data_IF_140129171119
#
_entry.id   IF_140129171119
#
_cell.length_a   1.000
_cell.length_b   1.000
_cell.length_c   1.000
_cell.angle_alpha   90.00
_cell.angle_beta   90.00
_cell.angle_gamma   90.00
#
_symmetry.space_group_name_H-M   'P 1'
#
loop_
_entity.id
_entity.type
_entity.pdbx_description
1 polymer ?
#
# COMPACT_ATOMS: atom_id res chain seq x y z
N UNK A 1 4.39 -50.11 36.69
CA UNK A 1 3.98 -49.15 35.32
C UNK A 1 3.58 -47.15 35.31
N UNK A 2 4.49 -47.10 36.06
CA UNK A 2 4.75 -45.87 36.69
C UNK A 2 4.78 -44.22 35.91
N UNK A 3 3.72 -43.80 35.01
CA UNK A 3 3.82 -42.38 34.37
C UNK A 3 4.66 -41.34 35.23
N UNK A 4 6.55 -41.48 35.14
CA UNK A 4 6.92 -40.11 35.81
C UNK A 4 5.89 -38.99 34.68
N UNK A 5 5.65 -38.52 35.56
CA UNK A 5 5.25 -37.11 35.74
C UNK A 5 6.24 -36.41 36.01
N UNK A 6 7.11 -35.69 34.50
CA UNK A 6 7.98 -35.06 35.06
C UNK A 6 7.66 -33.45 35.38
N UNK A 7 7.52 -33.49 36.53
CA UNK A 7 7.68 -31.75 37.60
C UNK A 7 8.61 -31.46 36.94
N UNK A 8 8.65 -30.42 36.02
CA UNK A 8 8.99 -29.34 35.78
C UNK A 8 9.58 -28.64 37.13
N UNK A 9 10.61 -28.73 38.11
CA UNK A 9 11.20 -27.62 38.98
C UNK A 9 11.77 -26.82 37.71
N UNK A 10 11.43 -25.41 37.66
CA UNK A 10 12.60 -24.68 37.06
C UNK A 10 11.97 -23.56 37.95
N UNK A 11 12.86 -23.18 38.87
CA UNK A 11 14.06 -22.10 39.19
C UNK A 11 13.77 -20.81 38.47
N UNK A 12 14.12 -19.65 39.43
CA UNK A 12 14.34 -18.18 39.39
C UNK A 12 14.58 -17.78 37.90
N UNK A 13 13.57 -17.86 36.85
CA UNK A 13 14.03 -17.75 35.48
C UNK A 13 13.13 -16.55 35.35
N UNK A 14 13.78 -15.66 35.26
CA UNK A 14 12.97 -14.24 35.14
C UNK A 14 11.74 -14.40 33.69
N UNK A 15 10.79 -13.33 34.90
CA UNK A 15 9.39 -13.37 34.11
C UNK A 15 10.23 -12.49 32.98
N UNK A 16 9.77 -12.47 31.85
CA UNK A 16 10.56 -11.75 31.09
C UNK A 16 9.05 -10.46 31.09
N UNK A 17 9.58 -9.27 31.03
CA UNK A 17 8.83 -8.08 31.42
C UNK A 17 8.26 -8.15 29.61
N UNK A 18 6.80 -8.50 29.49
CA UNK A 18 6.82 -7.75 28.32
C UNK A 18 6.32 -6.43 27.68
N UNK A 19 7.11 -6.24 26.83
CA UNK A 19 6.68 -4.12 26.67
C UNK A 19 6.35 -4.04 25.71
N UNK A 20 5.33 -2.91 24.90
CA UNK A 20 4.95 -2.68 23.82
C UNK A 20 5.78 -2.40 22.79
N UNK A 21 5.40 -2.70 21.95
CA UNK A 21 6.36 -2.45 20.31
C UNK A 21 5.82 -1.13 19.86
N UNK A 22 6.96 -0.36 19.93
CA UNK A 22 7.21 0.66 19.62
C UNK A 22 8.38 0.95 18.65
N UNK A 23 8.53 0.84 17.49
CA UNK A 23 9.38 0.86 16.18
C UNK A 23 9.72 2.19 16.09
N UNK A 24 10.49 3.05 16.40
CA UNK A 24 11.28 4.16 16.32
C UNK A 24 12.54 3.86 15.37
N UNK A 25 12.59 4.49 14.24
CA UNK A 25 13.76 4.70 13.35
C UNK A 25 14.61 5.22 13.86
N UNK A 26 15.89 5.04 14.65
CA UNK A 26 17.06 5.99 14.98
C UNK A 26 16.94 7.38 14.10
N UNK A 27 16.93 8.61 14.21
CA UNK A 27 17.14 9.09 13.16
C UNK A 27 17.76 11.09 13.98
N UNK A 28 17.67 10.65 15.11
CA UNK A 28 17.86 11.84 16.02
C UNK A 28 19.94 12.78 16.18
N UNK A 29 20.74 11.55 15.37
CA UNK A 29 21.86 12.65 14.82
C UNK A 29 22.24 13.19 13.77
N UNK A 30 20.67 13.19 13.06
CA UNK A 30 20.97 13.84 11.51
C UNK A 30 20.73 15.45 11.75
N UNK A 31 21.28 16.02 10.73
CA UNK A 31 21.05 17.22 10.06
C UNK A 31 19.29 17.57 9.71
N UNK A 32 18.40 17.98 10.31
CA UNK A 32 17.66 18.61 9.61
C UNK A 32 17.41 19.52 8.16
N UNK A 33 16.66 19.24 7.32
CA UNK A 33 16.68 20.29 5.83
C UNK A 33 16.18 21.77 6.08
N UNK A 34 16.06 21.79 4.46
CA UNK A 34 16.02 23.51 4.47
C UNK A 34 14.72 23.92 5.19
N UNK A 35 13.74 22.88 5.28
CA UNK A 35 12.46 23.35 5.51
C UNK A 35 12.06 23.23 7.61
N UNK A 36 13.56 22.86 8.14
CA UNK A 36 13.27 22.39 9.22
C UNK A 36 12.39 21.40 9.93
N UNK A 37 11.41 21.02 9.20
CA UNK A 37 10.93 19.66 9.40
C UNK A 37 11.01 17.95 8.26
N UNK A 38 11.67 18.18 7.60
CA UNK A 38 12.11 16.99 6.52
C UNK A 38 13.31 17.17 6.43
N UNK A 39 13.99 15.38 6.37
CA UNK A 39 15.60 15.33 6.05
C UNK A 39 14.97 15.19 4.10
N UNK A 40 16.71 15.94 3.55
CA UNK A 40 16.28 15.76 2.36
C UNK A 40 17.30 15.11 2.10
N UNK A 41 17.08 13.93 0.81
CA UNK A 41 17.62 13.04 0.33
C UNK A 41 17.98 13.27 -0.97
N UNK A 42 19.56 13.65 -1.56
CA UNK A 42 19.44 14.52 -3.15
C UNK A 42 19.94 12.18 -3.28
N UNK A 43 19.21 12.31 -4.97
CA UNK A 43 19.60 11.34 -5.53
C UNK A 43 20.21 11.99 -7.02
N UNK A 44 21.19 10.93 -7.49
CA UNK A 44 21.73 11.52 -8.59
C UNK A 44 20.47 11.78 -9.80
N UNK A 45 20.58 12.79 -10.78
CA UNK A 45 19.98 12.98 -11.68
C UNK A 45 20.31 11.49 -12.52
N UNK A 46 21.44 11.26 -12.84
CA UNK A 46 21.58 10.15 -13.59
C UNK A 46 21.17 8.98 -12.90
N UNK A 47 21.04 9.04 -12.21
CA UNK A 47 20.58 7.64 -11.24
C UNK A 47 19.43 7.45 -11.52
N UNK A 48 18.04 8.83 -11.07
CA UNK A 48 17.03 9.33 -11.50
C UNK A 48 16.22 8.92 -12.80
N UNK A 49 16.88 9.07 -13.77
CA UNK A 49 16.49 9.00 -15.14
C UNK A 49 16.80 7.73 -15.41
N UNK A 50 17.81 6.98 -15.35
CA UNK A 50 17.97 5.59 -15.58
C UNK A 50 16.93 5.08 -14.83
N UNK A 51 16.62 4.97 -13.55
CA UNK A 51 15.64 4.51 -12.97
C UNK A 51 14.54 4.49 -13.58
N UNK A 52 13.69 5.70 -13.89
CA UNK A 52 12.39 6.45 -14.72
C UNK A 52 12.72 5.20 -15.79
N UNK A 53 13.41 5.03 -16.72
CA UNK A 53 13.70 4.34 -18.18
C UNK A 53 13.41 3.19 -17.81
N UNK A 54 14.37 2.53 -16.67
CA UNK A 54 14.29 1.01 -16.36
C UNK A 54 12.87 0.49 -16.04
N UNK A 55 12.04 1.04 -15.26
CA UNK A 55 10.74 1.25 -14.62
C UNK A 55 9.96 1.09 -15.74
N UNK A 56 9.98 1.98 -16.41
CA UNK A 56 9.05 2.38 -17.77
C UNK A 56 8.98 1.02 -18.41
N UNK A 57 10.63 1.00 -18.71
CA UNK A 57 10.10 -0.61 -19.55
C UNK A 57 9.76 -1.60 -18.82
N UNK A 58 9.95 -2.30 -17.44
CA UNK A 58 9.44 -2.88 -17.21
C UNK A 58 7.95 -3.15 -17.09
N UNK A 59 7.22 -2.16 -17.04
CA UNK A 59 5.87 -1.76 -16.67
C UNK A 59 5.30 -2.05 -17.88
N UNK A 60 5.87 -1.63 -19.16
CA UNK A 60 5.66 -1.97 -20.34
C UNK A 60 5.51 -2.80 -20.55
N UNK A 61 6.59 -3.93 -20.09
CA UNK A 61 6.85 -5.28 -20.73
C UNK A 61 6.00 -6.31 -20.25
N UNK A 62 5.16 -5.57 -18.67
CA UNK A 62 4.66 -6.52 -17.61
C UNK A 62 3.01 -6.13 -18.80
N UNK A 63 2.94 -5.47 -19.42
CA UNK A 63 1.50 -4.80 -20.01
C UNK A 63 1.25 -4.61 -21.72
N UNK A 64 2.39 -4.98 -22.24
CA UNK A 64 2.13 -5.02 -23.33
C UNK A 64 1.22 -6.30 -23.86
N UNK A 65 1.89 -7.29 -23.37
CA UNK A 65 0.81 -8.54 -24.53
C UNK A 65 -0.59 -8.50 -23.80
N UNK A 66 -1.37 -8.10 -22.79
CA UNK A 66 -1.87 -8.18 -22.40
C UNK A 66 -3.25 -6.76 -22.41
N UNK A 67 -2.40 -5.77 -22.53
CA UNK A 67 -3.37 -4.70 -22.79
C UNK A 67 -3.21 -3.69 -23.49
N UNK A 68 -1.97 -3.80 -24.07
CA UNK A 68 -1.38 -3.24 -25.32
C UNK A 68 -0.72 -3.92 -26.52
N UNK A 69 -1.53 -5.07 -27.10
CA UNK A 69 -0.70 -5.72 -28.23
C UNK A 69 -0.67 -4.82 -29.33
N UNK A 70 0.33 -5.25 -30.15
CA UNK A 70 1.21 -4.24 -31.52
C UNK A 70 0.80 -2.77 -30.59
N UNK A 71 0.52 -2.11 -29.69
CA UNK A 71 0.60 -0.62 -29.74
C UNK A 71 1.93 -0.65 -29.44
N UNK A 72 3.54 0.01 -30.61
CA UNK A 72 3.98 0.64 -29.65
C UNK A 72 4.12 2.14 -29.20
N UNK A 73 4.35 2.48 -28.09
CA UNK A 73 4.16 3.77 -27.52
C UNK A 73 6.02 4.32 -27.72
N UNK A 74 6.93 3.37 -27.49
CA UNK A 74 8.17 3.97 -27.45
C UNK A 74 8.74 3.16 -28.42
N UNK A 75 9.86 2.74 -29.28
CA UNK A 75 11.39 2.05 -29.61
C UNK A 75 12.05 2.32 -28.05
N UNK A 76 11.92 1.06 -27.57
CA UNK A 76 12.75 0.74 -26.21
C UNK A 76 13.20 -1.15 -26.56
N UNK A 77 14.35 -1.07 -26.21
CA UNK A 77 15.31 -2.49 -26.28
C UNK A 77 14.87 -3.49 -25.12
N UNK A 78 13.73 -3.28 -24.17
CA UNK A 78 13.17 -4.05 -23.41
C UNK A 78 14.24 -3.47 -21.88
N UNK A 79 13.65 -3.73 -20.41
CA UNK A 79 14.16 -3.17 -19.58
C UNK A 79 16.24 -3.59 -19.38
N UNK A 80 17.11 -2.81 -18.91
CA UNK A 80 18.32 -2.99 -18.59
C UNK A 80 18.37 -3.70 -17.12
N UNK A 81 18.17 -4.90 -16.64
CA UNK A 81 18.54 -4.86 -15.43
C UNK A 81 20.09 -5.23 -14.97
N UNK A 82 20.57 -5.35 -15.88
CA UNK A 82 22.24 -5.40 -15.87
C UNK A 82 22.55 -4.00 -15.68
N UNK A 83 22.35 -2.80 -16.13
CA UNK A 83 23.18 -1.50 -15.98
C UNK A 83 22.28 -1.26 -14.62
N UNK A 84 20.95 -1.33 -14.63
CA UNK A 84 20.16 -0.85 -13.22
C UNK A 84 20.65 -1.32 -12.31
N UNK A 85 21.17 -2.63 -12.00
CA UNK A 85 21.90 -3.21 -10.68
C UNK A 85 22.77 -2.63 -10.31
N UNK A 86 23.65 -2.64 -11.31
CA UNK A 86 25.72 -2.39 -11.66
C UNK A 86 25.03 -0.63 -10.69
N UNK A 87 24.13 0.37 -11.63
CA UNK A 87 23.99 1.62 -11.06
C UNK A 87 23.25 1.87 -9.47
N UNK A 88 22.51 0.51 -9.03
CA UNK A 88 22.04 0.59 -7.87
C UNK A 88 22.85 0.38 -6.31
N UNK A 89 24.07 -0.68 -7.22
CA UNK A 89 25.11 -1.11 -6.87
C UNK A 89 25.95 0.09 -5.87
N UNK A 90 26.24 1.06 -6.92
CA UNK A 90 27.14 2.28 -7.34
C UNK A 90 26.89 2.99 -6.04
N UNK A 91 25.28 3.32 -6.60
CA UNK A 91 24.59 4.18 -5.16
C UNK A 91 24.78 3.82 -4.12
N UNK A 92 24.22 2.46 -3.56
CA UNK A 92 24.20 2.49 -2.20
C UNK A 92 25.58 2.21 -1.62
N UNK A 93 26.77 2.01 -2.35
CA UNK A 93 28.26 1.88 -1.85
C UNK A 93 28.69 3.56 -1.56
N UNK A 94 28.15 4.25 -2.73
CA UNK A 94 28.18 6.08 -2.05
C UNK A 94 27.87 6.31 -1.08
N UNK A 95 26.33 6.02 -0.93
CA UNK A 95 25.75 6.05 0.53
C UNK A 95 26.59 5.48 1.56
N UNK A 96 27.01 4.41 1.39
CA UNK A 96 27.71 4.04 2.80
C UNK A 96 29.44 4.60 3.02
N UNK A 97 29.69 4.76 1.74
CA UNK A 97 31.09 6.30 1.91
C UNK A 97 30.87 7.05 2.58
N UNK A 98 29.67 7.54 2.23
CA UNK A 98 29.38 9.31 3.01
C UNK A 98 29.06 8.82 4.45
N UNK A 99 28.66 7.91 5.00
CA UNK A 99 28.26 7.48 6.16
C UNK A 99 29.43 7.13 6.90
N UNK A 100 30.34 6.08 5.98
CA UNK A 100 31.77 5.95 6.69
C UNK A 100 32.51 7.57 7.12
N UNK A 101 32.29 8.37 6.21
CA UNK A 101 33.04 9.61 6.09
C UNK A 101 32.53 10.38 7.78
N UNK A 102 31.41 10.43 7.88
CA UNK A 102 30.72 11.13 8.69
C UNK A 102 30.42 10.65 9.71
N UNK A 103 31.00 9.64 10.27
CA UNK A 103 30.89 7.66 11.09
C UNK A 103 29.63 8.17 11.75
N UNK A 104 28.79 8.27 10.64
CA UNK A 104 27.27 8.07 11.17
C UNK A 104 26.36 7.21 9.94
N UNK A 105 26.29 5.89 10.57
CA UNK A 105 25.12 4.77 10.00
C UNK A 105 23.83 5.59 9.68
N UNK A 106 23.34 6.57 10.71
CA UNK A 106 21.76 7.06 10.12
C UNK A 106 21.71 7.52 9.13
N UNK A 107 22.70 8.07 8.33
CA UNK A 107 22.75 8.81 6.98
C UNK A 107 22.63 7.67 6.11
N UNK A 108 23.25 6.19 6.09
CA UNK A 108 22.76 4.91 5.03
C UNK A 108 21.25 4.71 5.33
N UNK A 109 20.89 4.53 6.25
CA UNK A 109 19.54 3.98 6.53
C UNK A 109 18.42 5.16 5.86
N UNK A 110 18.97 6.34 6.40
CA UNK A 110 17.94 7.40 5.86
C UNK A 110 18.53 7.47 4.32
N UNK A 111 18.72 7.03 3.73
CA UNK A 111 19.39 7.12 1.95
C UNK A 111 17.91 5.97 1.60
N UNK A 112 18.65 4.92 2.48
CA UNK A 112 17.86 3.33 2.17
C UNK A 112 16.35 4.05 2.06
N UNK A 113 16.05 4.48 3.45
CA UNK A 113 14.42 4.82 3.14
C UNK A 113 14.14 6.13 1.57
N UNK A 114 14.76 6.91 1.49
CA UNK A 114 14.55 7.82 0.77
C UNK A 114 14.82 6.97 -0.96
N UNK A 115 15.47 6.16 -1.05
CA UNK A 115 15.72 5.30 -2.00
C UNK A 115 14.21 4.51 -2.03
N UNK A 116 13.48 3.96 -1.37
CA UNK A 116 12.27 3.09 -1.32
C UNK A 116 11.25 4.08 -1.77
N UNK A 117 11.27 5.14 -1.07
CA UNK A 117 10.42 6.13 -1.48
C UNK A 117 10.51 6.57 -2.56
N UNK A 118 11.31 6.98 -3.03
CA UNK A 118 11.55 7.22 -4.42
C UNK A 118 11.28 6.04 -5.69
N UNK A 119 11.15 4.74 -5.14
CA UNK A 119 11.21 3.69 -6.43
C UNK A 119 10.17 3.35 -6.34
N UNK A 120 9.04 3.06 -4.94
CA UNK A 120 7.34 3.09 -4.70
C UNK A 120 6.70 4.07 -5.64
N UNK A 121 7.13 5.63 -5.37
CA UNK A 121 6.62 6.72 -5.97
C UNK A 121 6.65 7.10 -7.35
N UNK A 122 8.01 6.45 -8.04
CA UNK A 122 8.38 6.49 -9.16
C UNK A 122 7.06 5.33 -10.28
N UNK A 123 7.29 4.28 -9.45
CA UNK A 123 6.47 3.65 -10.51
C UNK A 123 5.12 3.19 -10.29
N UNK A 124 4.33 4.29 -9.66
CA UNK A 124 3.39 5.11 -9.64
C UNK A 124 2.86 5.63 -10.60
N UNK A 125 4.06 6.56 -10.91
CA UNK A 125 4.40 7.71 -11.65
C UNK A 125 4.48 7.34 -13.06
N UNK A 126 5.32 6.63 -13.04
CA UNK A 126 5.54 5.42 -14.75
C UNK A 126 3.99 5.31 -15.66
N UNK A 127 3.92 4.29 -14.27
CA UNK A 127 2.40 3.94 -14.34
C UNK A 127 1.49 5.01 -15.01
N UNK A 128 1.39 5.80 -14.29
CA UNK A 128 0.38 6.90 -14.86
C UNK A 128 1.02 7.48 -16.26
N UNK A 129 1.96 7.73 -16.41
CA UNK A 129 2.81 8.11 -17.60
C UNK A 129 2.73 6.88 -18.85
N UNK A 130 2.82 6.28 -18.84
CA UNK A 130 2.12 4.66 -19.39
C UNK A 130 0.91 5.05 -20.33
N UNK A 131 -0.09 5.48 -19.07
CA UNK A 131 -1.28 5.48 -19.64
C UNK A 131 -1.30 6.62 -20.85
N UNK A 132 -0.95 7.90 -20.40
CA UNK A 132 -1.10 9.29 -20.84
C UNK A 132 -0.34 8.94 -22.21
N UNK A 133 0.75 8.41 -23.11
CA UNK A 133 1.46 8.03 -23.70
C UNK A 133 0.20 6.39 -24.73
N UNK A 134 -0.10 6.43 -24.27
CA UNK A 134 -1.37 5.57 -24.58
C UNK A 134 -2.55 6.24 -25.66
N UNK A 135 -2.88 7.51 -24.40
CA UNK A 135 -3.77 7.90 -24.87
C UNK A 135 -3.27 9.42 -26.10
N UNK A 136 -2.24 9.58 -25.67
CA UNK A 136 -1.28 10.82 -27.02
C UNK A 136 -0.88 9.71 -28.27
N UNK A 137 -0.62 8.74 -27.91
CA UNK A 137 -0.54 7.87 -29.58
C UNK A 137 -1.68 7.64 -30.22
N UNK A 138 -3.20 7.67 -29.47
CA UNK A 138 -4.24 7.81 -30.48
C UNK A 138 -4.38 9.42 -30.29
N UNK A 139 -4.67 10.21 -30.15
CA UNK A 139 -4.37 11.64 -30.59
C UNK A 139 -3.59 11.92 -31.64
N UNK A 140 -2.19 11.33 -31.64
CA UNK A 140 -1.33 11.59 -32.99
C UNK A 140 -1.48 10.88 -34.04
N UNK A 141 -2.46 10.29 -34.39
CA UNK A 141 -3.27 9.29 -35.37
C UNK A 141 -4.25 10.31 -36.48
N UNK A 142 -4.94 11.25 -34.98
CA UNK A 142 -5.72 12.75 -36.43
C UNK A 142 -7.37 12.24 -35.56
N UNK A 143 -8.20 12.73 -35.99
CA UNK A 143 -9.70 12.98 -35.26
C UNK A 143 -10.44 11.77 -36.37
N UNK A 144 -9.85 11.69 -37.77
CA UNK A 144 -10.71 10.19 -37.81
C UNK A 144 -10.60 8.98 -37.70
N UNK A 145 -8.83 9.06 -36.53
CA UNK A 145 -8.82 7.75 -36.53
C UNK A 145 -9.23 7.64 -34.85
N UNK A 146 -9.45 8.61 -34.17
CA UNK A 146 -9.76 8.90 -32.51
C UNK A 146 -11.21 8.07 -32.84
N UNK A 147 -11.88 7.91 -34.10
CA UNK A 147 -13.59 8.22 -33.82
C UNK A 147 -13.49 6.67 -34.48
N UNK A 148 -12.64 5.88 -35.13
CA UNK A 148 -12.54 4.69 -35.42
C UNK A 148 -13.18 3.63 -34.49
N UNK A 149 -13.34 2.61 -34.88
CA UNK A 149 -13.52 1.10 -33.92
C UNK A 149 -12.47 0.92 -33.14
N UNK A 150 -11.12 1.03 -34.34
CA UNK A 150 -10.07 0.63 -33.69
C UNK A 150 -9.86 1.54 -31.94
N UNK A 151 -9.57 2.73 -32.88
CA UNK A 151 -9.07 3.43 -31.35
C UNK A 151 -10.70 3.32 -30.32
N UNK A 152 -12.00 2.84 -30.30
CA UNK A 152 -12.33 2.50 -29.29
C UNK A 152 -11.71 1.38 -28.68
N UNK A 153 -11.70 0.20 -28.99
CA UNK A 153 -10.79 -0.86 -28.96
C UNK A 153 -9.86 -0.42 -27.99
N UNK A 154 -9.02 0.57 -28.39
CA UNK A 154 -7.56 0.69 -28.06
C UNK A 154 -8.12 1.78 -26.37
N UNK A 155 -9.06 2.51 -26.25
CA UNK A 155 -9.28 3.54 -25.30
C UNK A 155 -9.57 2.01 -24.19
N UNK A 156 -10.91 1.26 -24.90
CA UNK A 156 -11.08 0.29 -23.21
C UNK A 156 -10.04 -0.28 -22.68
N UNK A 157 -8.91 -0.65 -24.02
CA UNK A 157 -8.11 -1.57 -23.45
C UNK A 157 -7.04 -0.22 -22.26
N UNK A 158 -7.08 0.52 -22.23
CA UNK A 158 -6.64 1.73 -21.51
C UNK A 158 -7.29 2.06 -20.36
N UNK A 159 -8.58 1.81 -20.50
CA UNK A 159 -9.29 1.51 -19.37
C UNK A 159 -9.25 0.40 -18.20
N UNK A 160 -9.50 -0.76 -18.69
CA UNK A 160 -9.21 -2.15 -18.51
C UNK A 160 -7.18 -1.67 -17.55
N UNK A 161 -6.17 -1.34 -18.54
CA UNK A 161 -5.06 -1.17 -17.55
C UNK A 161 -5.26 -0.50 -16.33
N UNK A 162 -5.78 0.96 -16.30
CA UNK A 162 -5.77 1.65 -15.67
C UNK A 162 -6.88 0.79 -14.21
N UNK A 163 -7.82 -0.29 -14.39
CA UNK A 163 -8.52 -0.45 -13.37
C UNK A 163 -7.28 -1.81 -12.76
N UNK A 164 -6.93 -2.36 -13.52
CA UNK A 164 -5.87 -3.63 -13.57
C UNK A 164 -4.68 -2.35 -12.73
N UNK A 165 -4.72 -1.31 -12.07
CA UNK A 165 -2.94 -0.56 -11.63
C UNK A 165 -2.81 -1.62 -10.47
N UNK A 166 -3.55 -1.75 -9.73
CA UNK A 166 -2.73 -2.19 -8.28
C UNK A 166 -2.27 -3.64 -8.68
N UNK A 167 -2.68 -4.44 -9.37
CA UNK A 167 -1.80 -5.90 -9.98
C UNK A 167 -1.08 -5.31 -10.63
N UNK A 168 -0.75 -4.88 -11.48
CA UNK A 168 0.31 -4.15 -12.42
C UNK A 168 1.11 -3.67 -11.64
N UNK A 169 1.07 -2.99 -10.58
CA UNK A 169 2.32 -2.20 -9.40
C UNK A 169 2.46 -2.98 -8.44
N UNK A 170 1.92 -4.02 -8.40
CA UNK A 170 2.37 -5.32 -7.09
C UNK A 170 3.41 -6.55 -8.19
N UNK A 171 3.39 -6.80 -9.21
CA UNK A 171 3.80 -7.64 -9.95
C UNK A 171 5.65 -6.78 -10.16
N UNK A 172 5.32 -5.88 -10.51
CA UNK A 172 6.26 -4.68 -11.27
C UNK A 172 7.56 -4.55 -9.38
N UNK A 173 6.19 -4.01 -8.82
CA UNK A 173 6.95 -3.82 -7.19
C UNK A 173 7.79 -5.03 -6.85
N UNK A 174 7.00 -6.45 -6.83
CA UNK A 174 7.69 -6.98 -6.68
C UNK A 174 9.25 -7.63 -7.13
N UNK A 175 9.28 -7.47 -8.46
CA UNK A 175 10.66 -7.65 -9.44
C UNK A 175 11.40 -6.53 -8.75
N UNK A 176 10.70 -5.31 -8.47
CA UNK A 176 12.24 -4.08 -8.49
C UNK A 176 12.89 -4.58 -6.73
N UNK A 177 11.50 -4.97 -5.87
CA UNK A 177 12.15 -5.36 -4.29
C UNK A 177 13.15 -6.34 -4.59
N UNK A 178 13.27 -7.39 -5.10
CA UNK A 178 13.80 -8.67 -5.36
C UNK A 178 15.29 -8.23 -6.01
N UNK A 179 15.00 -6.93 -6.89
CA UNK A 179 16.13 -6.17 -6.99
C UNK A 179 16.86 -6.14 -6.39
N UNK A 180 17.00 -4.80 -4.92
CA UNK A 180 17.22 -4.10 -4.36
C UNK A 180 17.41 -5.15 -3.14
N UNK A 181 16.96 -5.87 -2.93
CA UNK A 181 17.05 -7.27 -1.80
C UNK A 181 18.81 -7.92 -2.39
N UNK A 182 18.47 -8.58 -3.86
CA UNK A 182 19.87 -8.84 -4.14
C UNK A 182 21.28 -7.94 -3.89
N UNK A 183 21.26 -6.89 -4.18
CA UNK A 183 22.20 -5.31 -4.69
C UNK A 183 22.72 -5.39 -3.37
N UNK A 184 21.67 -5.73 -2.23
CA UNK A 184 22.06 -5.28 -0.60
C UNK A 184 22.92 -6.27 -0.40
N UNK A 185 22.46 -7.64 -0.32
CA UNK A 185 22.87 -8.95 -0.06
C UNK A 185 24.16 -9.57 0.05
N UNK A 186 24.53 -8.56 -1.76
CA UNK A 186 25.56 -9.15 -1.63
C UNK A 186 26.95 -8.85 -1.38
N UNK A 187 27.26 -7.57 -1.00
CA UNK A 187 28.26 -6.42 -1.49
C UNK A 187 28.14 -5.46 0.06
N UNK A 188 26.84 -4.83 0.08
CA UNK A 188 26.90 -3.49 0.93
C UNK A 188 26.23 -4.38 2.11
N UNK A 189 25.25 -5.48 2.47
CA UNK A 189 25.04 -5.79 3.73
C UNK A 189 26.61 -6.25 4.23
N UNK A 190 27.35 -6.78 3.84
CA UNK A 190 28.79 -6.96 4.38
C UNK A 190 29.74 -5.86 4.60
N UNK A 191 29.72 -5.29 4.01
CA UNK A 191 30.43 -4.05 4.08
C UNK A 191 29.64 -3.04 5.30
N UNK A 192 28.80 -3.08 5.60
CA UNK A 192 27.54 -2.41 6.63
C UNK A 192 28.14 -2.56 8.19
N UNK A 193 28.22 -4.44 8.16
CA UNK A 193 28.48 -5.13 9.37
C UNK A 193 30.02 -4.91 9.79
N UNK A 194 30.75 -4.87 8.21
CA UNK A 194 32.35 -4.50 8.91
C UNK A 194 32.52 -2.94 9.21
N UNK A 195 31.84 -1.95 8.82
CA UNK A 195 32.27 -0.87 9.10
C UNK A 195 31.57 -0.12 10.49
N UNK A 196 30.26 -1.09 10.47
CA UNK A 196 29.48 0.12 11.67
C UNK A 196 28.86 -1.19 12.85
N UNK A 197 29.27 -2.56 12.83
CA UNK A 197 28.94 -3.19 12.94
C UNK A 197 27.48 -3.95 12.96
N UNK A 198 26.86 -4.51 14.04
CA UNK A 198 25.23 -5.01 13.72
C UNK A 198 24.35 -4.43 14.43
N UNK A 199 24.07 -3.28 14.83
CA UNK A 199 22.96 -2.36 16.14
C UNK A 199 22.16 -2.38 14.88
N UNK A 200 22.25 -1.61 13.23
CA UNK A 200 21.34 -1.34 12.66
C UNK A 200 20.43 -2.34 11.96
N UNK A 201 21.04 -3.63 12.04
CA UNK A 201 20.86 -4.65 11.16
C UNK A 201 19.12 -4.93 11.19
N UNK A 202 18.62 -4.59 12.13
CA UNK A 202 16.58 -5.08 11.97
C UNK A 202 16.12 -3.95 11.26
N UNK A 203 16.76 -2.69 11.59
CA UNK A 203 15.74 -1.64 10.31
C UNK A 203 16.23 -1.34 8.60
N UNK A 204 17.60 -2.56 8.45
CA UNK A 204 17.74 -2.80 7.52
C UNK A 204 16.61 -4.03 6.76
N UNK A 205 16.61 -4.84 7.57
CA UNK A 205 15.47 -5.95 7.54
C UNK A 205 14.23 -5.48 7.06
N UNK A 206 14.05 -4.77 7.62
CA UNK A 206 12.70 -3.74 8.16
C UNK A 206 12.81 -3.36 6.51
N UNK A 207 13.32 -2.70 5.82
CA UNK A 207 13.82 -1.85 4.49
C UNK A 207 13.50 -3.36 3.50
N UNK A 208 13.64 -4.42 3.94
CA UNK A 208 13.71 -5.38 3.11
C UNK A 208 11.98 -5.95 2.46
N UNK A 209 10.90 -5.80 3.60
CA UNK A 209 9.88 -5.87 3.83
C UNK A 209 9.23 -5.15 2.39
N UNK A 210 8.90 -6.74 1.49
CA UNK A 210 7.85 -6.36 0.18
C UNK A 210 6.56 -5.56 -0.11
N UNK A 211 5.71 -5.55 1.24
CA UNK A 211 4.45 -4.49 1.76
C UNK A 211 5.32 -3.11 1.31
N UNK A 212 6.27 -2.50 1.34
CA UNK A 212 6.72 -1.11 0.67
C UNK A 212 6.36 -0.91 -0.37
N UNK A 213 6.13 -2.07 -1.63
CA UNK A 213 5.72 -2.20 -2.76
C UNK A 213 4.52 -2.31 -3.06
N UNK A 214 3.74 -2.66 -2.32
CA UNK A 214 2.48 -2.62 -2.41
C UNK A 214 1.83 -1.15 -2.97
N UNK A 215 0.37 -0.84 -4.01
CA UNK A 215 -0.01 0.49 -4.24
C UNK A 215 -1.03 0.54 -2.83
N UNK A 216 -0.59 1.39 -1.94
CA UNK A 216 -1.37 1.83 -0.50
C UNK A 216 -1.15 0.86 0.07
N UNK A 217 -0.58 0.30 0.52
CA UNK A 217 0.19 -0.59 1.50
C UNK A 217 -0.84 -2.24 1.56
N UNK A 218 -2.03 -1.84 0.77
CA UNK A 218 -2.81 -2.74 1.13
C UNK A 218 -3.22 -3.66 -0.07
N UNK A 219 -3.08 -4.76 -0.06
CA UNK A 219 -3.26 -5.90 -1.28
C UNK A 219 -4.30 -7.36 -0.79
N UNK A 220 -5.39 -7.70 -0.93
CA UNK A 220 -5.64 -8.81 -0.32
C UNK A 220 -5.19 -9.88 -1.32
N UNK A 221 -4.73 -9.93 -2.91
CA UNK A 221 -4.43 -11.08 -3.19
C UNK A 221 -2.96 -11.22 -2.39
N UNK A 222 -2.34 -10.06 -2.16
CA UNK A 222 -0.62 -10.64 -1.79
C UNK A 222 -0.72 -10.81 -0.18
N UNK A 223 -1.80 -10.51 0.31
CA UNK A 223 -1.99 -11.29 1.68
C UNK A 223 -2.43 -12.26 1.72
N UNK A 224 -3.90 -12.71 1.01
CA UNK A 224 -3.90 -14.48 0.53
C UNK A 224 -2.82 -15.03 0.53
N UNK A 225 -1.63 -14.75 -0.58
CA UNK A 225 -0.68 -15.51 -0.88
C UNK A 225 0.25 -15.72 0.58
N UNK A 226 0.46 -14.90 0.55
CA UNK A 226 1.66 -14.83 1.75
C UNK A 226 1.89 -15.09 3.04
N UNK A 227 0.07 -14.39 4.03
CA UNK A 227 0.26 -14.40 5.54
C UNK A 227 -0.99 -15.27 5.63
N UNK A 228 -0.99 -15.58 6.83
CA UNK A 228 -2.14 -16.31 6.97
C UNK A 228 -3.72 -15.26 7.75
N UNK A 229 -4.25 -15.56 7.28
CA UNK A 229 -5.48 -14.26 6.91
C UNK A 229 -6.52 -14.70 8.33
N UNK A 230 -6.15 -13.83 9.54
CA UNK A 230 -7.41 -14.40 10.71
C UNK A 230 -8.51 -14.16 10.16
N UNK A 231 -9.67 -14.61 10.87
CA UNK A 231 -11.02 -14.34 10.50
C UNK A 231 -11.31 -13.02 10.54
N UNK A 232 -12.72 -12.55 9.87
CA UNK A 232 -13.23 -11.35 9.79
C UNK A 232 -14.75 -10.64 9.97
N UNK A 233 -15.07 -12.47 10.35
CA UNK A 233 -16.95 -12.62 10.73
C UNK A 233 -16.95 -12.77 11.83
N UNK A 234 -17.64 -11.89 12.57
CA UNK A 234 -18.17 -12.67 13.89
C UNK A 234 -18.12 -13.17 14.40
N UNK A 235 -18.48 -14.83 13.73
CA UNK A 235 -18.51 -15.88 14.24
C UNK A 235 -17.42 -17.20 13.94
N UNK A 236 -16.32 -16.29 13.37
CA UNK A 236 -15.04 -16.52 12.76
C UNK A 236 -14.55 -17.35 13.86
N UNK A 237 -13.71 -18.60 14.23
CA UNK A 237 -13.26 -18.90 15.47
C UNK A 237 -11.85 -18.38 15.57
N UNK A 238 -11.38 -17.92 14.60
CA UNK A 238 -9.64 -17.91 14.30
C UNK A 238 -9.50 -15.78 14.29
N UNK A 239 -10.61 -15.38 14.42
CA UNK A 239 -10.43 -13.64 14.65
C UNK A 239 -9.58 -13.62 15.41
N UNK A 240 -9.23 -12.03 15.12
CA UNK A 240 -7.89 -11.45 15.87
C UNK A 240 -8.03 -11.28 17.36
N UNK A 241 -9.56 -11.11 17.68
CA UNK A 241 -10.04 -10.57 18.84
C UNK A 241 -9.90 -11.67 20.20
N UNK A 242 -10.50 -13.15 19.29
CA UNK A 242 -10.28 -14.11 20.01
C UNK A 242 -8.74 -14.88 19.79
N UNK A 243 -8.43 -15.05 19.19
CA UNK A 243 -6.93 -15.11 19.42
C UNK A 243 -6.12 -14.40 20.22
N UNK A 244 -6.10 -12.87 20.47
CA UNK A 244 -5.88 -11.92 21.52
C UNK A 244 -6.23 -12.65 22.53
N UNK A 245 -7.68 -12.48 23.25
CA UNK A 245 -7.98 -13.11 24.15
C UNK A 245 -7.28 -14.52 24.56
N UNK A 246 -6.81 -15.77 23.30
CA UNK A 246 -6.34 -17.05 24.07
C UNK A 246 -4.86 -16.86 24.60
N UNK A 247 -4.20 -15.57 23.63
CA UNK A 247 -3.09 -15.52 23.87
C UNK A 247 -2.83 -14.84 25.27
N UNK A 248 -3.53 -13.91 25.35
CA UNK A 248 -3.49 -13.43 26.74
C UNK A 248 -3.81 -14.21 28.14
N UNK A 249 -4.97 -15.06 27.66
CA UNK A 249 -5.22 -16.19 28.93
C UNK A 249 -3.64 -17.09 29.03
N UNK A 250 -3.41 -17.54 27.79
CA UNK A 250 -2.07 -18.40 27.94
C UNK A 250 -0.76 -17.43 28.65
N UNK A 251 -0.78 -16.42 28.24
CA UNK A 251 0.53 -15.56 28.80
C UNK A 251 0.21 -15.68 30.42
N UNK A 252 -1.13 -15.43 31.06
CA UNK A 252 -1.57 -15.37 32.09
C UNK A 252 -1.46 -16.59 32.84
N UNK A 253 -1.50 -17.72 32.17
CA UNK A 253 -1.36 -19.20 32.92
C UNK A 253 0.12 -19.57 32.99
N UNK A 254 1.59 -18.94 32.32
CA UNK A 254 2.30 -18.73 32.09
C UNK A 254 2.66 -18.22 33.38
N UNK A 255 2.28 -17.20 33.72
CA UNK A 255 2.28 -16.46 35.34
C UNK A 255 3.10 -14.82 34.26
N UNK A 256 3.35 -15.01 32.85
CA UNK A 256 3.27 -13.44 32.43
C UNK A 256 2.23 -12.45 32.39
N UNK A 257 2.49 -11.31 33.33
CA UNK A 257 1.49 -10.46 33.27
C UNK A 257 1.77 -9.26 32.13
N UNK A 258 0.58 -8.66 31.24
CA UNK A 258 1.59 -7.81 30.05
C UNK A 258 1.36 -6.17 31.12
N UNK A 259 2.65 -6.29 31.29
CA UNK A 259 2.75 -4.61 31.68
C UNK A 259 1.69 -3.45 31.45
N UNK A 260 0.83 -2.76 32.46
CA UNK A 260 -0.31 -1.84 31.97
C UNK A 260 0.43 -0.70 30.67
N UNK A 261 0.33 -1.25 29.74
CA UNK A 261 0.41 -0.04 28.52
C UNK A 261 -0.67 1.28 28.63
N UNK A 262 -0.53 2.15 29.26
CA UNK A 262 -1.53 3.26 29.07
C UNK A 262 -2.01 3.57 27.45
N UNK A 263 -0.80 4.02 26.68
CA UNK A 263 -0.97 3.77 25.31
C UNK A 263 -2.09 2.66 24.87
N UNK A 264 -1.85 1.50 24.73
CA UNK A 264 -2.93 0.70 24.40
C UNK A 264 -4.67 0.50 25.13
N UNK A 265 -4.61 1.03 26.16
CA UNK A 265 -5.58 1.65 26.79
C UNK A 265 -6.37 2.43 26.37
N UNK A 266 -5.46 3.96 25.85
CA UNK A 266 -6.18 5.00 24.93
C UNK A 266 -6.86 4.30 23.86
N UNK A 267 -5.70 3.03 23.00
CA UNK A 267 -6.11 2.77 21.46
C UNK A 267 -7.37 2.04 21.56
N UNK A 268 -7.58 1.51 22.50
CA UNK A 268 -8.66 0.45 22.87
C UNK A 268 -9.81 1.34 22.69
N UNK A 269 -10.00 2.66 23.58
CA UNK A 269 -10.58 3.71 24.09
C UNK A 269 -11.56 4.01 22.80
N UNK A 270 -10.20 4.86 22.28
CA UNK A 270 -10.67 4.86 20.76
C UNK A 270 -10.69 4.35 20.04
N UNK A 271 -10.92 3.16 19.65
CA UNK A 271 -11.24 2.26 18.41
C UNK A 271 -13.08 1.66 19.31
N UNK A 272 -12.90 1.06 20.16
CA UNK A 272 -14.31 1.50 20.71
C UNK A 272 -15.27 2.79 20.90
N UNK A 273 -14.91 3.84 20.76
CA UNK A 273 -15.39 5.08 20.24
C UNK A 273 -15.91 5.44 18.71
N UNK A 274 -14.80 4.80 18.10
CA UNK A 274 -15.13 4.88 16.56
C UNK A 274 -15.92 3.59 15.98
N UNK A 275 -16.35 2.61 17.01
CA UNK A 275 -17.15 1.63 16.76
C UNK A 275 -18.85 1.80 17.25
N UNK A 276 -18.85 2.69 17.98
CA UNK A 276 -19.48 3.45 18.60
C UNK A 276 -20.24 4.64 17.47
N UNK A 277 -19.47 5.38 16.89
CA UNK A 277 -19.75 6.24 15.98
C UNK A 277 -20.30 5.71 14.87
N UNK A 278 -19.34 4.66 13.84
CA UNK A 278 -19.67 3.89 12.94
C UNK A 278 -20.99 3.89 13.74
N UNK A 279 -21.79 2.76 14.60
CA UNK A 279 -23.09 2.47 14.38
C UNK A 279 -23.96 3.22 14.35
N UNK A 280 -23.65 4.35 15.22
CA UNK A 280 -24.44 5.41 15.34
C UNK A 280 -25.13 6.19 13.98
N UNK A 281 -23.89 6.52 13.01
CA UNK A 281 -24.13 6.74 11.76
C UNK A 281 -24.56 5.58 10.70
N UNK A 282 -24.56 4.50 10.87
CA UNK A 282 -25.48 3.40 10.10
C UNK A 282 -26.73 3.36 10.47
N UNK A 283 -27.05 3.87 11.73
CA UNK A 283 -28.48 4.53 12.27
C UNK A 283 -29.31 5.42 11.78
N UNK A 284 -28.40 6.50 11.49
CA UNK A 284 -29.32 7.70 10.99
C UNK A 284 -28.72 7.08 9.70
N UNK A 285 -28.09 6.75 8.64
CA UNK A 285 -28.37 6.38 7.18
C UNK A 285 -29.48 5.85 7.27
N UNK A 286 -29.87 4.66 7.88
CA UNK A 286 -30.92 3.93 7.85
C UNK A 286 -32.24 4.79 8.14
N UNK A 287 -32.38 5.56 9.00
CA UNK A 287 -33.37 6.45 9.30
C UNK A 287 -33.45 7.84 8.32
N UNK A 288 -32.28 7.88 7.52
CA UNK A 288 -32.85 8.92 6.41
C UNK A 288 -32.93 8.27 5.23
N UNK A 289 -32.95 6.92 4.85
CA UNK A 289 -32.95 5.95 4.32
C UNK A 289 -34.79 5.81 4.15
N UNK A 290 -35.21 5.83 5.26
CA UNK A 290 -37.01 5.16 5.48
C UNK A 290 -37.59 6.87 5.47
N UNK A 291 -36.62 7.57 5.99
CA UNK A 291 -37.40 9.05 5.58
C UNK A 291 -37.85 9.49 4.22
N UNK A 292 -36.54 9.28 3.35
CA UNK A 292 -36.36 9.14 2.23
C UNK A 292 -37.52 8.56 1.04
N UNK A 293 -37.80 7.12 1.73
CA UNK A 293 -38.98 6.27 0.73
C UNK A 293 -40.12 7.05 1.37
N UNK A 294 -40.59 6.95 2.93
CA UNK A 294 -41.86 8.07 3.44
C UNK A 294 -42.68 9.37 2.47
N UNK A 295 -41.09 9.93 2.06
CA UNK A 295 -41.50 11.31 1.47
C UNK A 295 -41.64 11.18 -0.33
N UNK A 296 -41.18 10.06 -0.39
CA UNK A 296 -41.37 9.60 -2.14
C UNK A 296 -42.39 9.15 -2.15
N UNK A 297 -43.23 8.28 -1.13
CA UNK A 297 -44.20 7.86 -1.22
C UNK A 297 -45.62 9.04 -1.38
N UNK A 298 -45.14 9.92 -0.55
CA UNK A 298 -45.85 11.02 -0.32
C UNK A 298 -46.29 11.62 -1.61
N UNK A 299 -45.17 12.21 -2.25
CA UNK A 299 -45.19 12.69 -3.78
C UNK A 299 -45.70 12.01 -4.72
N UNK A 300 -45.50 10.67 -4.78
CA UNK A 300 -46.81 9.60 -5.40
C UNK A 300 -47.61 9.67 -5.16
N UNK A 301 -48.24 9.95 -3.86
CA UNK A 301 -49.87 10.52 -3.41
C UNK A 301 -50.37 11.68 -4.12
N UNK A 302 -49.19 12.96 -3.66
CA UNK A 302 -49.54 13.80 -3.71
C UNK A 302 -50.08 14.08 -5.84
N UNK A 303 -49.09 13.48 -6.88
CA UNK A 303 -49.29 13.66 -8.24
C UNK A 303 -50.68 12.75 -8.78
N UNK A 304 -51.09 11.91 -7.63
CA UNK A 304 -51.79 11.10 -8.50
C UNK A 304 -53.61 12.20 -8.21
N UNK A 305 -53.14 13.34 -6.90
CA UNK A 305 -54.51 14.30 -7.00
C UNK A 305 -53.83 15.44 -7.91
N UNK A 306 -52.97 16.18 -8.13
CA UNK A 306 -52.51 16.74 -9.41
C UNK A 306 -53.24 16.34 -11.12
N UNK A 307 -52.96 14.96 -11.19
CA UNK A 307 -53.85 14.16 -12.12
C UNK A 307 -54.97 14.23 -12.08
N UNK A 308 -55.38 13.88 -11.04
CA UNK A 308 -56.75 14.03 -11.48
C UNK A 308 -57.39 15.55 -11.12
N UNK A 309 -57.35 16.51 -10.88
CA UNK A 309 -57.63 17.79 -10.75
C UNK A 309 -57.44 18.66 -12.31
N UNK A 310 -56.23 18.19 -13.10
CA UNK A 310 -56.17 18.51 -14.42
C UNK A 310 -57.19 17.50 -15.04
N UNK A 311 -57.74 16.24 -15.23
CA UNK A 311 -58.04 15.54 -15.88
C UNK A 311 -59.97 15.74 -15.67
N UNK A 312 -60.62 16.75 -14.31
CA UNK A 312 -61.83 17.08 -14.56
C UNK A 312 -61.88 18.19 -15.25
N UNK A 313 -61.44 18.59 -15.86
CA UNK A 313 -62.37 19.63 -16.66
C UNK A 313 -62.46 19.49 -18.00
N UNK A 314 -63.76 18.69 -18.35
CA UNK A 314 -64.34 18.39 -19.53
C UNK A 314 -64.71 18.84 -20.22
N UNK A 315 -64.46 19.26 -21.44
CA UNK A 315 -64.94 20.04 -22.96
C UNK A 315 -66.36 19.76 -23.30
N UNK A 316 -67.20 20.90 -23.03
CA UNK A 316 -68.61 20.92 -23.41
C UNK A 316 -68.67 22.49 -22.77
N UNK A 317 -68.86 23.44 -24.10
CA UNK A 317 -69.01 24.49 -24.44
C UNK A 317 -68.26 25.42 -25.10
N UNK A 318 -68.04 25.46 -26.29
CA UNK A 318 -67.77 26.12 -27.35
C UNK A 318 -68.30 26.13 -28.60
N UNK A 319 -70.13 25.64 -28.85
CA UNK A 319 -70.02 26.03 -30.05
C UNK A 319 -71.19 28.02 -30.49
N UNK A 320 -70.08 28.16 -31.22
CA UNK A 320 -70.91 29.47 -32.17
C UNK A 320 -69.44 30.07 -33.11
#
# INVERSE_FOLDING_TARGET
>A
MSNELLTLIATEEACTELTSYNVTIPMASLAIGVDNIHHDVFLSPKFVQAARDYLFDVIRQNTSSTYLPGIELRTSRGPDGGGFRKLLSELLQSSLTQAKYHKNIEIDLLFRLGLLKFLTFEIGNQFAILVLEGKEWIRKRGEHFERSQQAHVIKARLSELQSARRGVIRRVGQQVAQIVVDVEDNVIAKARRALFGEEFASYYELCKNRLIFLDGGKDDVFFLEHYILLGNYARDPDRFEAMDTLFQEFLREAGITPGHDPGHTEAIQTHTALLEAVQTIRTDIANLEEQRENTRKRLDRGDGFFTKLLSSGDPADLKA
#
